data_IF_008528226026
#
_entry.id   IF_008528226026
#
_cell.length_a   1.000
_cell.length_b   1.000
_cell.length_c   1.000
_cell.angle_alpha   90.00
_cell.angle_beta   90.00
_cell.angle_gamma   90.00
#
_symmetry.space_group_name_H-M   'P 1'
#
loop_
_entity.id
_entity.type
_entity.pdbx_description
1 polymer ?
#
# COMPACT_ATOMS: atom_id res chain seq x y z
N UNK A 1 -0.92 -11.79 24.97
CA UNK A 1 -1.67 -12.18 23.90
C UNK A 1 -3.60 -12.04 24.72
N UNK A 2 -3.58 -12.81 25.57
CA UNK A 2 -4.94 -12.05 25.76
C UNK A 2 -5.67 -11.37 26.50
N UNK A 3 -4.61 -10.74 27.17
CA UNK A 3 -5.05 -9.21 27.46
C UNK A 3 -4.98 -8.19 26.46
N UNK A 4 -3.64 -8.56 25.87
CA UNK A 4 -4.33 -6.95 24.54
C UNK A 4 -5.10 -7.83 23.69
N UNK A 5 -6.09 -8.89 23.45
CA UNK A 5 -7.27 -9.42 22.92
C UNK A 5 -8.26 -8.74 23.44
N UNK A 6 -7.96 -8.44 25.40
CA UNK A 6 -9.36 -8.26 25.84
C UNK A 6 -9.64 -6.46 25.90
N UNK A 7 -8.15 -6.00 25.83
CA UNK A 7 -8.56 -4.84 25.51
C UNK A 7 -8.80 -3.82 24.28
N UNK A 8 -8.48 -4.65 22.93
CA UNK A 8 -8.54 -5.00 21.59
C UNK A 8 -10.39 -5.22 21.67
N UNK A 9 -10.87 -5.93 22.46
CA UNK A 9 -12.24 -6.85 22.00
C UNK A 9 -13.12 -5.15 21.70
N UNK A 10 -13.77 -4.26 22.42
CA UNK A 10 -14.34 -3.17 22.47
C UNK A 10 -14.16 -2.29 21.28
N UNK A 11 -12.74 -2.21 20.84
CA UNK A 11 -12.38 -1.63 19.43
C UNK A 11 -13.19 -2.13 18.63
N UNK A 12 -12.60 -3.30 18.56
CA UNK A 12 -12.76 -4.40 17.22
C UNK A 12 -14.58 -4.75 16.75
N UNK A 13 -15.33 -4.32 18.37
CA UNK A 13 -16.90 -4.96 18.36
C UNK A 13 -17.39 -3.84 17.63
N UNK A 14 -16.76 -2.54 17.96
CA UNK A 14 -17.56 -0.57 17.65
C UNK A 14 -16.98 -0.78 16.43
N UNK A 15 -15.62 -1.40 15.47
CA UNK A 15 -15.24 -0.80 14.50
C UNK A 15 -16.16 -0.49 12.81
N UNK A 16 -15.54 0.79 12.72
CA UNK A 16 -16.93 1.09 11.68
C UNK A 16 -16.28 2.01 11.03
N UNK A 17 -16.49 3.18 9.73
CA UNK A 17 -16.18 4.06 8.97
C UNK A 17 -15.88 5.21 9.61
N UNK A 18 -15.39 5.77 10.41
CA UNK A 18 -15.36 6.58 11.33
C UNK A 18 -14.16 7.66 11.32
N UNK A 19 -14.04 8.72 11.68
CA UNK A 19 -12.86 10.04 12.11
C UNK A 19 -12.31 8.97 12.99
N UNK A 20 -12.91 8.78 14.54
CA UNK A 20 -12.08 8.06 15.15
C UNK A 20 -11.15 6.96 14.64
N UNK A 21 -11.82 5.77 14.28
CA UNK A 21 -11.26 4.99 13.85
C UNK A 21 -9.81 4.54 13.04
N UNK A 22 -10.15 5.77 12.08
CA UNK A 22 -9.17 6.41 11.19
C UNK A 22 -7.89 6.90 11.97
N UNK A 23 -8.49 7.88 12.89
CA UNK A 23 -7.69 8.51 13.98
C UNK A 23 -6.42 7.31 14.78
N UNK A 24 -7.31 6.39 15.39
CA UNK A 24 -7.38 5.35 16.30
C UNK A 24 -6.44 4.19 15.76
N UNK A 25 -6.16 4.30 14.73
CA UNK A 25 -5.30 3.51 13.54
C UNK A 25 -3.86 4.39 13.19
N UNK A 26 -3.91 5.75 13.11
CA UNK A 26 -2.77 6.26 12.98
C UNK A 26 -2.38 6.54 14.32
N UNK A 27 -2.87 6.56 15.40
CA UNK A 27 -1.88 6.40 16.98
C UNK A 27 -1.71 5.06 17.59
N UNK A 28 -1.98 4.22 16.67
CA UNK A 28 -0.92 2.71 16.51
C UNK A 28 0.04 2.89 15.85
N UNK A 29 0.31 3.60 15.18
CA UNK A 29 1.46 3.75 14.32
C UNK A 29 2.50 4.49 14.65
N UNK A 30 1.54 5.48 15.62
CA UNK A 30 2.46 6.73 16.04
C UNK A 30 3.08 5.84 17.70
N UNK A 31 2.26 5.36 18.22
CA UNK A 31 2.59 4.71 19.33
C UNK A 31 3.32 3.16 19.14
N UNK A 32 3.74 2.70 17.58
CA UNK A 32 4.77 1.46 17.68
C UNK A 32 6.02 2.19 17.30
N UNK A 33 5.90 3.49 16.65
CA UNK A 33 7.12 4.34 15.92
C UNK A 33 7.69 4.92 17.43
N UNK A 34 6.99 5.02 18.80
CA UNK A 34 7.75 5.93 19.47
C UNK A 34 7.98 4.40 20.14
N UNK A 35 7.21 3.36 20.52
CA UNK A 35 7.48 2.48 21.80
C UNK A 35 8.61 1.38 21.52
N UNK A 36 8.53 0.95 20.06
CA UNK A 36 8.99 -0.24 19.55
C UNK A 36 9.05 -1.66 20.08
N UNK A 37 7.28 -1.81 20.16
CA UNK A 37 6.94 -3.31 20.62
C UNK A 37 6.23 -3.80 19.45
N UNK A 38 7.50 -3.99 18.26
CA UNK A 38 6.85 -4.58 17.15
C UNK A 38 6.25 -6.13 17.39
N UNK A 39 6.47 -7.00 18.34
CA UNK A 39 5.72 -8.07 18.52
C UNK A 39 3.80 -8.22 19.09
N UNK A 40 3.83 -6.51 19.60
CA UNK A 40 2.55 -6.43 20.02
C UNK A 40 1.88 -5.73 19.18
N UNK A 41 2.53 -4.54 18.39
CA UNK A 41 2.21 -4.09 17.25
C UNK A 41 1.79 -5.04 16.64
N UNK A 42 2.36 -5.96 15.70
CA UNK A 42 1.61 -6.85 14.79
C UNK A 42 0.74 -7.73 15.12
N UNK A 43 0.70 -8.29 16.59
CA UNK A 43 -0.56 -9.06 17.16
C UNK A 43 -1.67 -8.01 16.90
N UNK A 44 -2.22 -7.03 16.74
CA UNK A 44 -2.89 -5.98 17.24
C UNK A 44 -3.22 -5.95 15.65
N UNK A 45 -2.38 -5.67 14.77
CA UNK A 45 -2.83 -5.05 13.48
C UNK A 45 -3.23 -6.37 12.78
N UNK A 46 -2.40 -7.42 13.04
CA UNK A 46 -3.33 -8.58 12.06
C UNK A 46 -4.76 -9.17 13.14
N UNK A 47 -5.22 -8.54 13.80
CA UNK A 47 -6.35 -8.88 14.64
C UNK A 47 -7.30 -7.92 13.84
N UNK A 48 -6.98 -6.26 13.47
CA UNK A 48 -7.36 -5.20 12.93
C UNK A 48 -7.96 -5.94 11.27
N UNK A 49 -6.99 -6.81 10.43
CA UNK A 49 -7.05 -7.15 8.80
C UNK A 49 -8.44 -7.53 8.89
N UNK A 50 -8.96 -8.44 9.06
CA UNK A 50 -10.53 -9.00 8.84
C UNK A 50 -11.58 -8.09 9.22
N UNK A 51 -11.61 -7.14 10.17
CA UNK A 51 -12.57 -5.86 9.73
C UNK A 51 -12.42 -4.72 8.91
N UNK A 52 -10.98 -4.53 8.65
CA UNK A 52 -10.66 -3.58 7.44
C UNK A 52 -11.27 -4.19 6.20
N UNK A 53 -10.86 -5.27 6.02
CA UNK A 53 -11.79 -6.38 5.39
C UNK A 53 -13.56 -6.30 5.11
N UNK A 54 -14.08 -5.95 6.26
CA UNK A 54 -15.60 -6.24 6.04
C UNK A 54 -15.65 -4.79 5.96
N UNK A 55 -15.53 -3.72 6.49
CA UNK A 55 -15.77 -2.11 5.89
C UNK A 55 -15.14 -2.35 4.61
N UNK A 56 -14.31 -2.57 3.44
CA UNK A 56 -14.25 -2.40 2.54
C UNK A 56 -14.94 -2.83 1.48
N UNK A 57 -15.88 -3.92 1.83
CA UNK A 57 -17.14 -5.04 1.13
C UNK A 57 -18.60 -4.25 1.61
N UNK A 58 -18.33 -3.55 2.79
CA UNK A 58 -19.75 -3.31 3.54
C UNK A 58 -20.06 -1.84 3.51
N UNK A 59 -19.37 -1.13 3.65
CA UNK A 59 -19.24 0.27 3.84
C UNK A 59 -18.19 1.37 2.52
N UNK A 60 -19.22 2.28 2.43
CA UNK A 60 -18.81 3.56 1.37
C UNK A 60 -18.87 4.64 2.25
N UNK A 61 -17.96 4.61 3.41
CA UNK A 61 -17.68 6.01 4.38
C UNK A 61 -16.88 6.54 3.95
N UNK A 62 -16.99 8.08 4.09
CA UNK A 62 -16.18 9.17 3.82
C UNK A 62 -14.58 8.48 4.06
N UNK A 63 -14.56 8.40 5.65
CA UNK A 63 -13.59 7.92 6.58
C UNK A 63 -12.22 6.99 6.21
N UNK A 64 -13.26 5.99 5.28
CA UNK A 64 -12.65 4.95 5.03
C UNK A 64 -11.36 4.55 4.26
N UNK A 65 -11.11 5.65 3.15
CA UNK A 65 -10.26 6.03 2.82
C UNK A 65 -8.68 6.08 3.67
N UNK A 66 -9.42 7.10 4.92
CA UNK A 66 -8.21 7.38 5.22
C UNK A 66 -7.35 6.40 6.62
N UNK A 67 -8.62 5.65 6.99
CA UNK A 67 -8.49 4.34 7.00
C UNK A 67 -7.65 3.53 6.16
N UNK A 68 -8.00 3.15 5.52
CA UNK A 68 -7.18 2.14 4.76
C UNK A 68 -5.71 2.84 4.48
N UNK A 69 -5.68 4.22 4.47
CA UNK A 69 -4.05 4.78 4.22
C UNK A 69 -3.80 4.25 5.44
N UNK A 70 -3.95 4.93 6.63
CA UNK A 70 -3.63 4.84 8.10
C UNK A 70 -3.16 3.57 8.01
N UNK A 71 -4.03 2.36 7.67
CA UNK A 71 -3.91 0.34 7.65
C UNK A 71 -2.56 0.29 7.17
N UNK A 72 -2.49 0.67 6.11
CA UNK A 72 -1.67 -0.09 4.77
C UNK A 72 -0.26 0.92 5.06
N UNK A 73 -0.45 2.03 6.55
CA UNK A 73 1.27 2.07 6.50
C UNK A 73 1.67 3.62 5.86
N UNK A 74 0.42 3.89 4.58
CA UNK A 74 0.69 4.94 4.43
C UNK A 74 0.73 6.09 5.12
N UNK A 75 1.38 6.24 6.27
CA UNK A 75 1.09 7.55 7.52
C UNK A 75 1.30 8.76 6.98
N UNK A 76 0.54 9.71 7.15
CA UNK A 76 1.23 10.81 6.84
C UNK A 76 2.17 11.56 7.34
N UNK A 77 2.89 11.25 8.53
CA UNK A 77 3.79 12.17 9.65
C UNK A 77 4.66 11.27 9.47
N UNK A 78 5.55 10.14 8.41
CA UNK A 78 6.43 9.71 8.15
C UNK A 78 7.34 10.51 7.87
N UNK A 79 8.38 11.16 8.48
CA UNK A 79 9.54 12.11 7.95
C UNK A 79 10.38 11.93 6.55
N UNK A 80 10.51 13.37 5.97
CA UNK A 80 10.80 13.59 4.89
C UNK A 80 12.07 12.63 4.62
N UNK A 81 12.05 11.76 3.38
CA UNK A 81 13.09 10.86 2.93
C UNK A 81 13.43 9.54 3.90
N UNK A 82 12.77 9.38 4.78
CA UNK A 82 12.30 8.10 5.34
C UNK A 82 12.59 6.87 4.60
N UNK A 83 13.42 5.67 4.51
CA UNK A 83 13.32 4.79 3.53
C UNK A 83 12.94 3.09 4.71
N UNK A 84 13.03 3.26 5.50
CA UNK A 84 12.91 1.95 6.21
C UNK A 84 11.95 2.04 7.58
N UNK A 85 11.38 1.47 7.74
CA UNK A 85 10.79 1.80 9.22
C UNK A 85 10.98 0.13 10.44
N UNK A 86 11.39 0.59 11.43
CA UNK A 86 11.99 -0.71 12.16
C UNK A 86 10.81 -1.43 12.38
N UNK A 87 9.71 -1.77 12.75
CA UNK A 87 8.47 -2.74 12.44
C UNK A 87 8.05 -3.15 11.18
N UNK A 88 8.69 -2.33 10.04
CA UNK A 88 8.08 -3.27 8.79
C UNK A 88 9.32 -4.05 8.03
N UNK A 89 8.71 -5.21 8.46
CA UNK A 89 9.89 -6.30 8.09
C UNK A 89 9.52 -7.47 7.24
N UNK A 90 10.24 -8.18 6.55
CA UNK A 90 9.61 -9.15 5.55
C UNK A 90 8.86 -10.40 5.98
N UNK A 91 8.77 -10.52 7.01
CA UNK A 91 7.56 -11.34 7.69
C UNK A 91 6.00 -11.05 7.78
N UNK A 92 6.25 -9.44 7.44
CA UNK A 92 4.94 -8.44 7.20
C UNK A 92 4.68 -8.19 6.01
N UNK A 93 4.93 -8.61 5.16
CA UNK A 93 4.40 -8.18 3.76
C UNK A 93 3.21 -9.02 3.24
N UNK A 94 2.99 -10.21 3.92
CA UNK A 94 1.70 -10.53 3.99
C UNK A 94 0.26 -9.63 3.78
N UNK A 95 0.54 -8.59 4.59
CA UNK A 95 -0.08 -7.61 4.69
C UNK A 95 -0.32 -7.01 3.20
N UNK A 96 0.04 -6.63 2.44
CA UNK A 96 0.10 -5.84 1.23
C UNK A 96 -0.10 -7.12 -0.19
N UNK A 97 0.48 -8.06 0.39
CA UNK A 97 -0.01 -9.31 -0.48
C UNK A 97 -1.13 -9.67 -0.55
N UNK A 98 -1.78 -9.78 0.67
CA UNK A 98 -3.41 -9.90 1.03
C UNK A 98 -4.19 -8.47 0.44
N UNK A 99 -3.99 -7.53 0.80
CA UNK A 99 -4.26 -6.28 0.92
C UNK A 99 -4.46 -5.79 -1.08
N UNK A 100 -3.33 -6.17 -1.91
CA UNK A 100 -3.55 -6.09 -3.23
C UNK A 100 -4.33 -7.25 -4.27
N UNK A 101 -4.66 -8.80 -3.49
CA UNK A 101 -5.51 -9.85 -3.96
C UNK A 101 -7.36 -9.03 -3.24
N UNK A 102 -7.17 -8.88 -2.30
CA UNK A 102 -8.40 -8.87 -1.30
C UNK A 102 -9.32 -7.74 -1.79
N UNK A 103 -8.22 -6.53 -1.65
CA UNK A 103 -9.22 -5.74 -1.33
C UNK A 103 -8.53 -4.51 -2.81
N UNK A 104 -7.79 -5.17 -3.61
CA UNK A 104 -7.38 -3.84 -4.27
C UNK A 104 -7.78 -3.04 -5.30
N UNK A 105 -9.27 -3.32 -5.14
CA UNK A 105 -10.28 -2.83 -6.00
C UNK A 105 -10.19 -1.39 -5.09
N UNK A 106 -10.08 -1.23 -4.28
CA UNK A 106 -9.99 0.44 -3.69
C UNK A 106 -8.90 1.25 -3.91
N UNK A 107 -9.15 2.00 -4.34
CA UNK A 107 -8.27 3.30 -4.67
C UNK A 107 -6.77 3.34 -4.17
N UNK A 108 -7.63 3.84 -1.87
CA UNK A 108 -6.54 3.97 -1.62
C UNK A 108 -5.83 2.95 -1.19
N UNK A 109 -5.82 1.63 -1.75
CA UNK A 109 -4.87 0.72 -1.12
C UNK A 109 -3.86 0.53 -2.37
N UNK A 110 -3.82 0.67 -3.59
CA UNK A 110 -2.90 1.37 -4.58
C UNK A 110 -1.92 2.68 -4.27
N UNK A 111 -2.63 3.49 -4.11
CA UNK A 111 -2.40 4.52 -3.65
C UNK A 111 -1.44 4.75 -1.82
N UNK A 112 -1.79 3.66 -1.46
CA UNK A 112 -1.05 3.30 0.01
C UNK A 112 0.06 2.45 0.03
N UNK A 113 -0.08 1.52 -1.35
CA UNK A 113 1.11 0.51 -1.28
C UNK A 113 2.13 1.28 -2.25
N UNK A 114 1.49 2.40 -3.08
CA UNK A 114 2.94 3.07 -3.81
C UNK A 114 3.77 4.34 -2.77
N UNK A 115 2.79 4.62 -1.83
CA UNK A 115 3.21 5.44 -1.08
C UNK A 115 3.82 4.96 -0.49
N UNK A 116 4.35 3.79 0.32
CA UNK A 116 4.90 3.28 1.33
C UNK A 116 6.11 2.40 0.23
N UNK A 117 5.89 2.05 -0.76
CA UNK A 117 6.89 1.58 -1.63
C UNK A 117 8.41 3.11 -2.08
N UNK A 118 7.79 4.08 -1.71
CA UNK A 118 8.20 5.51 -1.83
C UNK A 118 8.88 5.73 -0.43
N UNK A 119 8.46 5.10 0.54
CA UNK A 119 9.30 5.89 2.00
C UNK A 119 9.71 4.42 2.53
N UNK A 120 9.09 3.70 3.56
CA UNK A 120 9.10 3.03 5.14
C UNK A 120 9.50 1.65 3.76
N UNK A 121 9.08 1.43 2.61
CA UNK A 121 8.66 0.08 2.13
C UNK A 121 9.86 0.33 0.96
N UNK A 122 10.92 0.82 0.92
CA UNK A 122 12.25 1.20 -0.23
C UNK A 122 12.66 -0.13 -0.40
N UNK A 123 13.11 -1.05 0.65
CA UNK A 123 13.80 -2.13 0.33
C UNK A 123 12.75 -3.43 0.42
N UNK A 124 11.62 -2.86 -0.24
CA UNK A 124 10.50 -3.77 -0.61
C UNK A 124 10.28 -3.98 -2.27
N UNK A 125 11.00 -3.80 -2.94
CA UNK A 125 10.67 -2.35 -4.47
C UNK A 125 10.43 -4.07 -5.27
N UNK A 126 10.86 -5.01 -4.82
CA UNK A 126 10.81 -6.41 -5.97
C UNK A 126 9.76 -7.33 -5.47
N UNK A 127 9.11 -7.11 -4.21
CA UNK A 127 8.23 -7.57 -3.94
C UNK A 127 6.73 -6.59 -4.28
N UNK A 128 7.40 -4.96 -4.10
CA UNK A 128 6.35 -4.54 -4.39
C UNK A 128 5.54 -3.97 -5.70
N UNK A 129 6.56 -4.26 -6.90
CA UNK A 129 5.85 -4.55 -8.40
C UNK A 129 5.02 -5.80 -8.46
N UNK A 130 4.70 -6.67 -7.46
CA UNK A 130 4.12 -7.59 -7.53
C UNK A 130 2.94 -6.99 -7.13
N UNK A 131 2.41 -6.73 -5.87
CA UNK A 131 1.46 -5.74 -5.79
C UNK A 131 0.80 -4.97 -6.41
N UNK A 132 1.22 -4.07 -6.69
CA UNK A 132 1.46 -2.90 -7.50
C UNK A 132 0.49 -3.56 -9.39
N UNK A 133 1.36 -4.49 -10.06
CA UNK A 133 0.43 -5.08 -10.97
C UNK A 133 -0.15 -6.19 -10.62
N UNK A 134 -0.40 -6.73 -9.22
CA UNK A 134 -1.99 -7.51 -8.76
C UNK A 134 -3.01 -6.72 -8.71
N UNK A 135 -2.97 -5.77 -8.56
CA UNK A 135 -3.74 -4.39 -8.17
C UNK A 135 -4.28 -3.97 -9.64
N UNK A 136 -3.14 -3.50 -10.74
CA UNK A 136 -3.91 -2.82 -11.52
C UNK A 136 -4.15 -3.47 -12.98
N UNK A 137 -3.58 -4.90 -12.91
CA UNK A 137 -4.25 -6.42 -13.43
C UNK A 137 -5.81 -7.11 -13.51
N UNK A 138 -6.00 -7.20 -12.12
CA UNK A 138 -6.98 -7.25 -11.83
C UNK A 138 -8.07 -6.35 -11.83
N UNK A 139 -7.73 -4.66 -11.63
CA UNK A 139 -8.82 -3.80 -11.58
C UNK A 139 -8.36 -3.13 -12.56
N UNK A 140 -8.22 -3.30 -13.64
CA UNK A 140 -7.89 -1.87 -14.87
C UNK A 140 -8.81 -0.91 -15.20
N UNK A 141 -9.96 -1.03 -14.71
CA UNK A 141 -10.96 -0.03 -14.63
C UNK A 141 -10.94 1.04 -13.19
N UNK A 142 -9.82 0.82 -12.58
CA UNK A 142 -9.76 1.21 -11.09
C UNK A 142 -10.17 2.56 -11.03
N UNK A 143 -11.10 3.75 -10.79
CA UNK A 143 -10.91 4.77 -10.82
C UNK A 143 -10.02 5.48 -9.51
N UNK A 144 -9.26 6.26 -9.39
CA UNK A 144 -8.64 6.60 -8.44
C UNK A 144 -9.19 8.16 -7.93
N UNK A 145 -10.35 8.87 -8.35
CA UNK A 145 -10.95 9.62 -7.67
C UNK A 145 -9.53 10.90 -7.34
N UNK A 146 -10.41 11.39 -5.96
CA UNK A 146 -9.48 12.31 -5.79
C UNK A 146 -7.75 11.93 -5.42
N UNK A 147 -7.44 10.90 -5.28
CA UNK A 147 -6.06 9.95 -4.92
C UNK A 147 -5.41 10.27 -6.13
N UNK A 148 -6.03 10.51 -7.22
CA UNK A 148 -5.47 10.27 -8.71
C UNK A 148 -3.73 10.91 -9.33
N UNK A 149 -3.84 12.12 -8.78
CA UNK A 149 -2.71 12.57 -8.50
C UNK A 149 -1.74 12.70 -7.66
N UNK A 150 -1.95 12.34 -6.84
CA UNK A 150 -0.86 11.53 -5.73
C UNK A 150 -0.22 10.28 -6.26
N UNK A 151 -1.17 9.35 -6.31
CA UNK A 151 -1.00 7.98 -6.57
C UNK A 151 -0.29 8.11 -8.17
N UNK A 152 -0.49 8.87 -8.74
CA UNK A 152 0.16 8.99 -10.51
C UNK A 152 1.64 9.57 -9.85
N UNK A 153 2.12 10.55 -9.26
CA UNK A 153 3.46 10.89 -9.05
C UNK A 153 4.03 9.88 -8.22
N UNK A 154 3.51 8.86 -7.39
CA UNK A 154 4.54 8.03 -6.17
C UNK A 154 4.40 6.49 -7.23
N UNK A 155 3.92 6.18 -8.56
CA UNK A 155 4.12 5.43 -9.33
C UNK A 155 4.82 5.97 -10.08
N UNK A 156 5.13 7.12 -10.84
CA UNK A 156 6.06 7.68 -11.07
C UNK A 156 7.60 7.29 -11.02
N UNK A 157 7.40 7.91 -9.90
CA UNK A 157 8.60 7.59 -8.96
C UNK A 157 9.13 6.52 -8.92
N UNK A 158 8.08 5.43 -8.15
CA UNK A 158 8.77 4.24 -8.23
C UNK A 158 9.17 3.79 -9.44
N UNK A 159 8.56 3.94 -10.23
CA UNK A 159 8.59 3.08 -11.58
C UNK A 159 10.00 3.58 -12.05
N UNK A 160 10.26 4.93 -12.21
CA UNK A 160 11.48 5.96 -12.97
C UNK A 160 12.81 5.00 -12.14
N UNK A 161 12.65 4.64 -10.37
CA UNK A 161 13.87 4.27 -10.01
C UNK A 161 13.91 2.45 -10.19
N UNK A 162 13.01 2.07 -10.37
CA UNK A 162 13.06 0.58 -10.58
C UNK A 162 13.03 -0.11 -11.94
N UNK A 163 12.74 0.85 -12.93
CA UNK A 163 12.89 0.54 -13.67
C UNK A 163 14.37 0.89 -14.57
N UNK A 164 15.42 1.79 -13.93
CA UNK A 164 16.38 2.62 -14.23
C UNK A 164 17.07 1.52 -13.56
N UNK A 165 17.50 0.83 -12.34
CA UNK A 165 18.03 -0.04 -11.47
C UNK A 165 17.72 -1.51 -12.57
N UNK A 166 16.31 -1.81 -12.85
CA UNK A 166 16.49 -3.08 -13.11
C UNK A 166 16.31 -3.07 -14.76
N UNK A 167 16.94 -2.14 -15.41
CA UNK A 167 16.63 -2.10 -16.99
C UNK A 167 16.95 -3.52 -17.71
N UNK A 168 18.07 -4.00 -17.63
CA UNK A 168 18.60 -4.73 -18.46
C UNK A 168 17.89 -6.39 -18.24
N UNK A 169 17.37 -6.53 -16.49
CA UNK A 169 16.84 -7.82 -16.31
C UNK A 169 15.52 -7.47 -17.01
N UNK A 170 14.63 -6.60 -16.75
CA UNK A 170 13.66 -5.91 -17.63
C UNK A 170 12.96 -6.76 -18.79
N UNK A 171 14.59 -6.30 -19.52
CA UNK A 171 14.70 -6.64 -20.71
C UNK A 171 14.77 -7.99 -21.77
N UNK A 172 15.65 -8.76 -21.17
CA UNK A 172 15.99 -10.46 -20.29
C UNK A 172 14.94 -11.19 -20.00
N UNK A 173 14.27 -10.61 -18.70
CA UNK A 173 13.52 -11.63 -18.36
C UNK A 173 12.01 -11.58 -18.53
N UNK A 174 11.19 -11.97 -19.78
CA UNK A 174 10.00 -12.31 -20.10
C UNK A 174 9.10 -12.29 -19.03
N UNK A 175 9.17 -12.89 -17.99
CA UNK A 175 8.29 -12.58 -16.13
C UNK A 175 8.04 -11.87 -15.83
N UNK A 176 9.12 -10.91 -15.61
CA UNK A 176 9.15 -9.37 -14.99
C UNK A 176 8.81 -8.00 -15.85
N UNK A 177 9.35 -8.43 -17.53
CA UNK A 177 8.38 -7.56 -18.57
C UNK A 177 6.86 -7.43 -18.35
N UNK A 178 6.74 -8.91 -18.06
CA UNK A 178 4.99 -9.23 -18.33
C UNK A 178 4.38 -8.67 -16.95
N UNK A 179 5.11 -8.45 -15.90
CA UNK A 179 4.56 -7.18 -15.05
C UNK A 179 4.79 -6.00 -15.01
N UNK A 180 5.70 -5.21 -15.36
CA UNK A 180 6.14 -3.95 -15.41
C UNK A 180 4.96 -2.79 -16.55
N UNK A 181 5.10 -3.99 -17.89
CA UNK A 181 4.21 -3.01 -19.11
C UNK A 181 3.42 -2.69 -18.34
N UNK A 182 2.19 -3.68 -18.26
CA UNK A 182 0.83 -3.50 -17.79
C UNK A 182 0.45 -2.16 -16.59
N UNK A 183 1.58 -2.32 -15.76
CA UNK A 183 1.67 -1.01 -14.68
C UNK A 183 2.01 0.12 -15.57
N UNK A 184 2.69 0.23 -16.69
CA UNK A 184 3.06 1.64 -17.62
C UNK A 184 2.04 1.64 -18.23
N UNK A 185 1.55 0.66 -18.74
CA UNK A 185 0.46 0.60 -19.47
C UNK A 185 -0.80 1.32 -18.86
N UNK A 186 -1.30 1.70 -17.38
CA UNK A 186 -2.13 1.92 -16.57
C UNK A 186 -2.01 3.32 -16.41
N UNK A 187 -0.64 3.57 -16.22
CA UNK A 187 -0.30 5.29 -15.89
C UNK A 187 -0.11 5.69 -17.36
N UNK A 188 -0.02 5.59 -18.33
CA UNK A 188 0.13 6.08 -19.55
C UNK A 188 -1.26 6.64 -20.33
N UNK A 189 -2.82 5.31 -19.63
CA UNK A 189 -3.71 5.84 -20.18
C UNK A 189 -4.49 6.46 -19.12
N UNK A 190 -3.38 6.94 -18.10
CA UNK A 190 -3.95 8.70 -17.64
C UNK A 190 -3.01 9.22 -17.60
N UNK A 191 -2.49 9.85 -18.76
CA UNK A 191 -2.02 10.71 -19.14
C UNK A 191 -0.27 11.04 -18.65
N UNK A 192 0.01 9.70 -18.31
CA UNK A 192 1.42 10.07 -17.91
C UNK A 192 2.60 9.89 -19.04
N UNK A 193 3.35 10.60 -19.51
CA UNK A 193 4.26 11.31 -20.58
C UNK A 193 5.48 10.12 -20.11
N UNK A 194 6.01 10.64 -18.86
CA UNK A 194 6.65 9.61 -18.23
C UNK A 194 6.65 8.33 -18.25
N UNK A 195 5.89 7.72 -18.26
CA UNK A 195 5.03 6.28 -18.22
C UNK A 195 5.19 5.85 -19.61
N UNK A 196 4.85 6.58 -20.50
CA UNK A 196 5.35 6.21 -21.85
C UNK A 196 6.71 6.25 -22.09
N UNK A 197 7.74 7.12 -22.17
CA UNK A 197 8.78 7.58 -22.52
C UNK A 197 9.61 6.07 -21.40
N UNK A 198 9.45 5.69 -20.16
CA UNK A 198 10.00 4.50 -19.44
C UNK A 198 9.66 3.73 -20.00
N UNK A 199 8.20 3.23 -20.77
CA UNK A 199 8.10 1.72 -21.47
C UNK A 199 8.78 1.61 -23.02
N UNK A 200 9.05 2.60 -23.35
CA UNK A 200 9.40 2.68 -25.10
C UNK A 200 11.17 2.60 -24.18
N UNK A 201 12.07 2.99 -23.35
CA UNK A 201 13.31 2.41 -23.29
C UNK A 201 13.19 1.10 -22.79
N UNK A 202 12.10 0.33 -22.25
CA UNK A 202 12.37 -1.05 -22.02
C UNK A 202 12.36 -2.30 -22.85
N UNK A 203 11.22 -1.59 -23.83
CA UNK A 203 10.68 -2.62 -25.17
C UNK A 203 11.86 -3.21 -25.49
#
# INVERSE_FOLDING_TARGET
>A
KNEIDNLLKPFVDSFSSTEETASFIGELVSAEDYLNKYEQFWHIWNNLYPKIKELCLTQRGYHLKEIIINYLLAWRWWREGIEEWHSLKKENLSLYTNASKEIGNIPAVLYSVVKVLNSIGTNFKDEGIDWIYTIVSNNKSLHLDDLESNTLFYLEKFLRKFVFINRQKIKEEIKLKNKVIPILDFIIERGSIHGYLLRESIL
#
